data_IF_164256291633
#
_entry.id   IF_164256291633
#
_cell.length_a   1.000
_cell.length_b   1.000
_cell.length_c   1.000
_cell.angle_alpha   90.00
_cell.angle_beta   90.00
_cell.angle_gamma   90.00
#
_symmetry.space_group_name_H-M   'P 1'
#
loop_
_entity.id
_entity.type
_entity.pdbx_description
1 polymer ?
#
# COMPACT_ATOMS: atom_id res chain seq x y z
N UNK A 1 -0.59 -2.69 0.44
CA UNK A 1 -1.41 -4.31 -1.16
C UNK A 1 -0.79 -5.30 -0.31
N UNK A 2 0.66 -5.44 -0.36
CA UNK A 2 0.93 -6.59 -0.19
C UNK A 2 0.88 -7.44 1.04
N UNK A 3 0.50 -6.69 2.39
CA UNK A 3 0.15 -7.03 3.26
C UNK A 3 -1.35 -7.65 3.64
N UNK A 4 -2.52 -6.52 2.61
CA UNK A 4 -3.77 -7.74 2.18
C UNK A 4 -3.44 -8.83 1.97
N UNK A 5 -2.84 -8.71 0.79
CA UNK A 5 -2.61 -10.37 -0.44
C UNK A 5 -2.06 -11.38 1.07
N UNK A 6 -0.51 -11.19 1.75
CA UNK A 6 -0.32 -11.83 2.92
C UNK A 6 -1.49 -12.72 3.75
N UNK A 7 -2.56 -11.57 4.36
CA UNK A 7 -3.41 -11.84 5.23
C UNK A 7 -4.33 -12.38 4.36
N UNK A 8 -4.66 -12.49 3.18
CA UNK A 8 -5.89 -13.12 2.70
C UNK A 8 -5.07 -14.18 2.46
N UNK A 9 -4.02 -14.55 2.04
CA UNK A 9 -3.63 -15.90 1.82
C UNK A 9 -3.01 -16.51 3.08
N UNK A 10 -2.80 -16.12 4.21
CA UNK A 10 -2.61 -17.08 5.48
C UNK A 10 -3.59 -17.30 5.82
N UNK A 11 -5.15 -16.36 5.65
CA UNK A 11 -6.55 -17.32 6.43
C UNK A 11 -7.11 -18.18 5.32
N UNK A 12 -6.76 -18.12 4.01
CA UNK A 12 -6.68 -19.63 3.49
C UNK A 12 -6.17 -20.12 3.44
N UNK A 13 -4.85 -19.97 3.88
CA UNK A 13 -3.55 -21.87 4.32
C UNK A 13 -4.75 -22.06 5.46
N UNK A 14 -4.62 -21.26 6.65
CA UNK A 14 -5.00 -21.90 7.89
C UNK A 14 -6.83 -22.80 7.49
N UNK A 15 -7.56 -21.95 6.83
CA UNK A 15 -8.55 -22.48 6.79
C UNK A 15 -8.63 -23.87 5.63
N UNK A 16 -7.69 -24.35 4.92
CA UNK A 16 -7.10 -25.22 4.55
C UNK A 16 -5.94 -26.37 5.72
N UNK A 17 -6.07 -25.92 6.58
CA UNK A 17 -5.36 -26.97 7.38
C UNK A 17 -4.22 -26.86 7.50
N UNK A 18 -3.10 -25.92 6.44
CA UNK A 18 -1.85 -25.51 6.25
C UNK A 18 -1.16 -24.15 7.41
N UNK A 19 -0.83 -24.87 7.83
CA UNK A 19 0.23 -24.12 9.29
C UNK A 19 1.14 -22.87 8.32
N UNK A 20 0.58 -21.94 9.28
CA UNK A 20 1.39 -20.44 8.51
C UNK A 20 2.16 -20.09 10.19
N UNK A 21 3.38 -20.01 9.18
CA UNK A 21 4.45 -19.59 10.60
C UNK A 21 4.22 -18.22 11.45
N UNK A 22 4.68 -17.50 10.09
CA UNK A 22 4.08 -15.88 10.86
C UNK A 22 3.42 -15.00 9.58
N UNK A 23 2.90 -14.25 10.25
CA UNK A 23 2.44 -13.07 9.16
C UNK A 23 3.27 -11.38 9.46
N UNK A 24 3.75 -10.85 8.43
CA UNK A 24 4.18 -9.64 8.77
C UNK A 24 3.45 -8.50 7.55
N UNK A 25 3.26 -7.34 8.46
CA UNK A 25 1.99 -6.67 8.00
C UNK A 25 3.45 -5.16 7.88
N UNK A 26 4.13 -4.66 6.72
CA UNK A 26 4.47 -3.39 6.77
C UNK A 26 3.74 -2.04 6.19
N UNK A 27 3.67 -1.26 7.28
CA UNK A 27 2.70 -0.32 7.10
C UNK A 27 1.16 -0.53 6.20
N UNK A 28 0.71 -1.77 6.77
CA UNK A 28 -0.08 -1.80 5.58
C UNK A 28 -1.39 -1.90 6.15
N UNK A 29 -2.42 -1.48 5.99
CA UNK A 29 -3.99 -1.17 6.43
C UNK A 29 -4.64 -2.41 6.26
N UNK A 30 -5.95 -2.51 6.68
CA UNK A 30 -6.73 -3.34 6.21
C UNK A 30 -7.49 -2.81 5.21
N UNK A 31 -7.67 -4.05 4.23
CA UNK A 31 -8.41 -4.04 2.84
C UNK A 31 -9.78 -2.76 2.51
N UNK A 32 -10.53 -3.04 4.11
CA UNK A 32 -11.58 -2.43 4.34
C UNK A 32 -11.55 -0.39 3.85
N UNK A 33 -10.26 -0.22 4.20
CA UNK A 33 -9.96 1.36 3.88
C UNK A 33 -9.79 1.83 2.32
N UNK A 34 -9.60 0.48 1.76
CA UNK A 34 -8.99 1.13 0.25
C UNK A 34 -10.32 1.48 -0.53
N UNK A 35 -11.02 2.22 -1.02
CA UNK A 35 -12.22 2.41 -1.61
C UNK A 35 -12.00 2.90 -3.31
N UNK A 36 -12.96 2.15 -3.74
CA UNK A 36 -13.15 2.22 -5.38
C UNK A 36 -13.32 3.67 -5.78
N UNK A 37 -12.82 4.23 -6.87
CA UNK A 37 -13.47 5.42 -7.29
C UNK A 37 -14.84 5.43 -7.58
N UNK A 38 -15.64 6.49 -7.34
CA UNK A 38 -17.27 6.54 -7.49
C UNK A 38 -17.79 8.14 -7.84
N UNK A 39 -18.64 7.47 -8.84
CA UNK A 39 -19.23 9.17 -9.23
C UNK A 39 -18.41 10.02 -10.50
N UNK A 40 -17.38 8.84 -11.18
CA UNK A 40 -16.81 9.55 -12.31
C UNK A 40 -16.82 8.30 -13.11
N UNK A 41 -16.31 9.15 -14.59
CA UNK A 41 -16.60 8.83 -15.72
C UNK A 41 -14.97 7.53 -15.94
N UNK A 42 -14.89 6.71 -16.96
CA UNK A 42 -13.89 5.84 -16.84
C UNK A 42 -12.47 6.36 -17.27
N UNK A 43 -12.50 7.34 -18.29
CA UNK A 43 -11.72 8.47 -18.48
C UNK A 43 -11.40 9.41 -17.30
N UNK A 44 -12.17 9.81 -16.01
CA UNK A 44 -11.42 10.43 -15.26
C UNK A 44 -11.24 9.51 -14.56
N UNK A 45 -11.57 8.22 -14.21
CA UNK A 45 -10.91 7.90 -13.02
C UNK A 45 -9.64 7.27 -13.72
N UNK A 46 -8.90 7.11 -15.10
CA UNK A 46 -8.17 6.90 -15.17
C UNK A 46 -7.27 7.81 -15.08
N UNK A 47 -7.36 8.56 -15.34
CA UNK A 47 -6.71 9.78 -15.12
C UNK A 47 -6.44 9.86 -13.77
N UNK A 48 -7.12 10.07 -12.40
CA UNK A 48 -6.90 10.03 -11.19
C UNK A 48 -6.22 9.05 -11.09
N UNK A 49 -5.92 7.52 -11.81
CA UNK A 49 -5.10 7.00 -10.91
C UNK A 49 -4.23 7.07 -11.70
N UNK A 50 -3.67 7.28 -12.76
CA UNK A 50 -2.29 8.14 -13.24
C UNK A 50 -1.60 8.70 -12.16
N UNK A 51 -2.49 10.08 -11.97
CA UNK A 51 -2.18 11.23 -10.75
C UNK A 51 -1.39 10.32 -9.98
N UNK A 52 -2.70 9.71 -8.67
CA UNK A 52 -2.38 8.57 -7.70
C UNK A 52 -0.84 7.64 -7.71
N UNK A 53 -0.61 7.31 -9.57
CA UNK A 53 0.67 6.34 -8.86
C UNK A 53 1.68 7.57 -9.63
N UNK A 54 1.75 8.69 -10.53
CA UNK A 54 2.51 9.75 -10.44
C UNK A 54 3.06 10.04 -8.97
N UNK A 55 2.04 10.23 -7.96
CA UNK A 55 2.46 10.69 -6.83
C UNK A 55 3.11 9.90 -5.66
N UNK A 56 2.72 8.41 -5.81
CA UNK A 56 3.37 7.33 -5.48
C UNK A 56 4.95 7.20 -5.69
N UNK A 57 5.33 7.71 -6.92
CA UNK A 57 6.38 7.60 -7.29
C UNK A 57 7.40 8.59 -7.03
N UNK A 58 6.98 10.01 -6.71
CA UNK A 58 7.30 10.94 -6.10
C UNK A 58 7.28 10.83 -4.41
N UNK A 59 6.49 10.25 -4.41
CA UNK A 59 7.19 10.12 -2.76
C UNK A 59 8.11 8.93 -2.17
N UNK A 60 8.06 8.34 -3.19
CA UNK A 60 9.42 7.22 -3.20
C UNK A 60 10.51 8.02 -4.15
N UNK A 61 10.40 9.30 -4.29
CA UNK A 61 11.89 9.37 -4.71
C UNK A 61 12.09 11.01 -4.18
N UNK A 62 13.09 11.87 -4.28
CA UNK A 62 13.56 13.00 -4.17
C UNK A 62 12.58 13.83 -4.90
N UNK A 63 12.81 13.72 -6.26
CA UNK A 63 12.26 14.73 -7.34
C UNK A 63 10.65 15.05 -7.65
N UNK A 64 10.32 16.44 -7.17
CA UNK A 64 8.83 16.75 -7.71
C UNK A 64 8.28 16.79 -8.92
N UNK A 65 7.47 16.05 -8.95
CA UNK A 65 6.75 15.89 -10.19
C UNK A 65 5.35 16.50 -10.45
N UNK A 66 5.31 17.34 -11.59
CA UNK A 66 4.37 18.25 -11.80
C UNK A 66 2.89 17.10 -12.44
N UNK A 67 1.88 16.27 -11.01
CA UNK A 67 0.92 15.70 -11.43
C UNK A 67 -0.41 16.36 -12.14
N UNK A 68 -0.07 17.70 -12.83
CA UNK A 68 -0.87 18.32 -13.57
C UNK A 68 -1.13 18.16 -14.90
N UNK A 69 0.01 17.60 -14.98
CA UNK A 69 0.53 17.48 -16.25
C UNK A 69 -0.53 16.18 -17.06
N UNK A 70 -1.04 15.15 -15.83
CA UNK A 70 -1.85 14.32 -16.24
C UNK A 70 -3.50 14.84 -16.17
N UNK A 71 -3.83 14.63 -18.04
CA UNK A 71 -5.12 15.10 -18.59
C UNK A 71 -5.68 13.80 -18.68
N UNK A 72 -7.17 14.16 -18.42
CA UNK A 72 -8.21 12.66 -18.87
C UNK A 72 -8.03 12.36 -19.75
N UNK A 73 -7.72 13.32 -21.38
CA UNK A 73 -7.71 12.74 -22.45
C UNK A 73 -6.58 12.24 -22.78
N UNK A 74 -5.24 12.16 -22.19
CA UNK A 74 -3.94 11.49 -22.36
C UNK A 74 -3.06 11.24 -20.71
N UNK A 75 -3.56 10.40 -19.86
CA UNK A 75 -2.98 10.11 -18.45
C UNK A 75 -1.97 9.34 -18.89
N UNK A 76 -1.42 8.55 -19.62
CA UNK A 76 -0.49 7.72 -19.64
C UNK A 76 0.83 8.69 -20.59
N UNK A 77 0.54 9.64 -21.16
CA UNK A 77 1.72 10.55 -22.02
C UNK A 77 1.98 11.03 -21.07
N UNK A 78 1.10 11.93 -20.23
CA UNK A 78 1.10 12.96 -19.07
C UNK A 78 1.73 12.42 -17.83
N UNK A 79 2.03 11.37 -17.41
CA UNK A 79 2.71 10.76 -16.86
C UNK A 79 4.11 10.46 -16.95
N UNK A 80 4.28 10.14 -18.45
CA UNK A 80 5.95 9.74 -19.00
C UNK A 80 6.38 11.12 -19.09
N UNK A 81 5.79 12.42 -19.45
CA UNK A 81 6.56 13.88 -19.66
C UNK A 81 6.66 14.51 -17.90
N UNK A 82 5.75 14.20 -17.14
CA UNK A 82 6.07 14.39 -15.98
C UNK A 82 7.06 13.75 -15.38
N UNK A 83 7.62 12.78 -15.64
CA UNK A 83 8.94 11.79 -15.17
C UNK A 83 10.16 12.44 -16.07
N UNK A 84 10.03 12.55 -17.39
CA UNK A 84 10.75 12.48 -18.52
C UNK A 84 11.28 14.30 -18.18
N UNK A 85 10.30 15.24 -17.59
CA UNK A 85 10.92 16.48 -17.44
C UNK A 85 11.62 16.50 -15.84
N UNK A 86 11.70 14.99 -15.01
CA UNK A 86 12.90 14.60 -13.92
C UNK A 86 14.03 13.85 -14.34
N UNK A 87 14.35 14.26 -15.98
CA UNK A 87 15.15 12.74 -15.82
C UNK A 87 15.19 11.45 -15.55
N UNK A 88 13.55 11.07 -15.58
CA UNK A 88 13.50 9.94 -16.04
C UNK A 88 12.70 8.94 -16.86
N UNK A 89 12.95 8.05 -17.13
CA UNK A 89 12.11 7.34 -18.31
C UNK A 89 11.70 5.64 -17.74
N UNK A 90 10.37 6.28 -17.96
CA UNK A 90 9.40 5.07 -17.39
C UNK A 90 9.10 4.34 -19.03
N UNK A 91 9.32 2.85 -19.28
CA UNK A 91 9.17 2.01 -20.24
C UNK A 91 7.54 1.33 -19.87
N UNK A 92 6.82 1.60 -20.72
CA UNK A 92 5.25 1.10 -20.81
C UNK A 92 4.47 1.72 -20.00
N UNK A 93 4.66 2.36 -19.92
CA UNK A 93 3.67 3.63 -18.46
C UNK A 93 2.15 3.26 -18.32
N UNK A 94 1.54 2.96 -19.68
CA UNK A 94 0.25 2.75 -19.48
C UNK A 94 -0.19 1.11 -19.24
N UNK A 95 0.81 -0.02 -19.73
CA UNK A 95 0.68 -1.10 -18.72
C UNK A 95 1.34 -0.76 -17.63
N UNK A 96 2.06 -0.35 -17.20
CA UNK A 96 1.85 0.11 -15.60
C UNK A 96 0.79 0.56 -14.74
N UNK A 97 0.24 1.77 -15.44
CA UNK A 97 -1.01 2.46 -14.86
C UNK A 97 -2.12 1.34 -15.06
N UNK A 98 -2.39 0.40 -15.61
CA UNK A 98 -3.42 -0.47 -16.12
C UNK A 98 -3.21 -1.71 -15.22
N UNK A 99 -2.50 -1.85 -14.70
CA UNK A 99 -2.09 -2.63 -13.40
C UNK A 99 -2.06 -1.69 -12.11
N UNK A 100 -1.88 -1.22 -12.18
CA UNK A 100 -2.06 0.02 -10.72
C UNK A 100 -3.40 0.04 -10.35
N UNK A 101 -4.39 0.25 -11.74
CA UNK A 101 -5.89 0.34 -11.01
C UNK A 101 -6.23 -0.93 -11.13
N UNK A 102 -6.18 -1.92 -11.86
CA UNK A 102 -6.84 -2.78 -11.45
C UNK A 102 -6.33 -3.87 -10.55
N UNK A 103 -5.24 -3.63 -9.67
CA UNK A 103 -5.44 -3.46 -8.28
C UNK A 103 -5.52 -2.69 -6.94
N UNK A 104 -6.00 -1.69 -7.31
CA UNK A 104 -6.41 -1.08 -6.75
C UNK A 104 -7.81 -1.27 -6.72
N UNK A 105 -8.29 -1.70 -7.97
CA UNK A 105 -9.82 -2.24 -7.72
C UNK A 105 -10.43 -3.36 -7.48
N UNK A 106 -9.43 -4.71 -7.65
CA UNK A 106 -9.21 -5.63 -6.64
C UNK A 106 -9.44 -5.58 -5.62
N UNK A 107 -8.23 -4.93 -5.56
CA UNK A 107 -8.25 -4.44 -3.16
C UNK A 107 -9.26 -4.09 -2.79
N UNK A 108 -10.29 -3.40 -3.36
CA UNK A 108 -11.32 -2.18 -2.53
C UNK A 108 -12.79 -3.13 -2.84
N UNK A 109 -12.80 -4.39 -3.42
CA UNK A 109 -13.48 -5.43 -3.43
C UNK A 109 -13.59 -6.18 -1.84
N UNK A 110 -12.14 -6.53 -1.32
CA UNK A 110 -12.12 -7.35 -0.58
C UNK A 110 -12.12 -7.06 0.69
N UNK A 111 -12.45 -7.50 1.69
CA UNK A 111 -12.98 -7.40 2.90
C UNK A 111 -11.71 -8.12 3.72
N UNK A 112 -11.52 -7.60 5.05
CA UNK A 112 -10.26 -8.04 5.93
C UNK A 112 -11.23 -9.46 6.59
N UNK A 113 -10.73 -10.64 6.94
CA UNK A 113 -11.17 -11.85 7.57
C UNK A 113 -10.67 -11.45 9.05
N UNK A 114 -11.40 -12.13 9.73
CA UNK A 114 -10.58 -12.98 10.94
C UNK A 114 -9.48 -13.75 10.25
N UNK A 115 -8.17 -13.55 11.22
CA UNK A 115 -6.69 -14.76 11.17
C UNK A 115 -7.03 -15.24 12.63
N UNK A 116 -6.39 -16.26 13.37
CA UNK A 116 -6.48 -16.72 14.28
C UNK A 116 -5.44 -17.85 14.65
N UNK A 117 -4.54 -17.41 15.50
CA UNK A 117 -2.89 -18.08 16.07
C UNK A 117 -2.35 -17.95 15.04
N UNK A 118 -1.89 -17.38 14.17
CA UNK A 118 -0.85 -17.15 13.41
C UNK A 118 0.13 -15.94 14.47
N UNK A 119 1.46 -15.96 14.80
CA UNK A 119 1.86 -15.27 14.91
C UNK A 119 2.04 -14.06 14.30
N UNK A 120 2.02 -12.67 14.31
CA UNK A 120 1.97 -11.36 13.71
C UNK A 120 2.66 -10.00 14.45
N UNK A 121 3.44 -9.98 13.25
CA UNK A 121 3.96 -8.47 13.31
C UNK A 121 3.43 -7.45 12.53
N UNK A 122 3.01 -6.21 13.46
CA UNK A 122 2.55 -4.62 12.47
C UNK A 122 3.46 -3.92 12.52
N UNK A 123 3.88 -3.52 11.75
CA UNK A 123 4.94 -2.37 11.47
C UNK A 123 4.15 -1.08 11.07
N UNK A 124 4.24 0.01 11.60
CA UNK A 124 3.39 0.92 11.60
C UNK A 124 4.50 2.16 11.61
N UNK A 125 4.74 3.07 10.34
CA UNK A 125 5.15 4.16 9.90
C UNK A 125 5.44 5.08 11.03
N UNK A 126 6.14 5.83 11.41
CA UNK A 126 5.88 6.75 12.47
C UNK A 126 5.32 8.01 11.34
N UNK A 127 6.02 8.21 11.05
CA UNK A 127 5.23 9.78 9.55
C UNK A 127 4.47 9.27 8.79
N UNK A 128 3.70 10.79 8.63
CA UNK A 128 2.43 10.61 7.82
C UNK A 128 2.88 11.09 6.43
N UNK A 129 2.65 9.99 5.55
CA UNK A 129 2.91 9.75 4.00
C UNK A 129 2.32 11.39 3.26
N UNK A 130 4.07 11.90 2.68
CA UNK A 130 3.42 12.70 1.47
C UNK A 130 2.49 13.00 0.73
N UNK A 131 2.40 12.11 0.01
CA UNK A 131 1.21 11.72 -0.77
C UNK A 131 0.74 10.38 -0.43
N UNK A 132 -0.90 10.52 -1.22
CA UNK A 132 -2.22 9.67 -1.22
C UNK A 132 -2.36 9.28 0.42
N UNK A 133 -1.55 9.86 1.64
CA UNK A 133 -2.79 10.19 2.91
C UNK A 133 -3.78 10.01 2.66
N UNK A 134 -4.78 9.21 3.20
CA UNK A 134 -6.50 9.43 3.60
C UNK A 134 -6.97 9.35 2.45
N UNK A 135 -6.61 9.04 0.74
CA UNK A 135 -7.69 9.16 0.12
C UNK A 135 -7.95 7.33 -0.45
N UNK A 136 -7.86 6.87 0.19
CA UNK A 136 -8.86 5.76 -0.37
C UNK A 136 -7.92 4.58 -0.56
N UNK A 137 -6.86 4.51 -0.60
CA UNK A 137 -5.98 3.91 -1.17
C UNK A 137 -5.07 2.70 -0.11
N UNK A 138 -5.09 2.67 0.81
CA UNK A 138 -4.39 1.97 2.14
C UNK A 138 -3.51 2.54 2.33
N UNK A 139 -3.15 3.83 2.52
CA UNK A 139 -2.27 4.94 2.75
C UNK A 139 -2.72 5.22 3.46
N UNK A 140 -1.80 5.49 4.64
CA UNK A 140 -2.63 6.64 6.20
C UNK A 140 -4.34 6.20 6.40
N UNK A 141 -4.88 5.53 5.63
CA UNK A 141 -6.46 5.99 5.79
C UNK A 141 -6.91 5.53 7.08
N UNK A 142 -6.06 4.17 7.76
CA UNK A 142 -6.52 4.17 9.47
C UNK A 142 -5.86 4.81 10.38
N UNK A 143 -4.76 5.11 9.98
CA UNK A 143 -3.45 5.55 11.21
C UNK A 143 -3.72 5.53 12.68
N UNK A 144 -5.51 6.43 12.95
CA UNK A 144 -6.01 6.43 14.01
C UNK A 144 -7.02 5.51 14.77
N UNK A 145 -7.44 4.43 13.68
CA UNK A 145 -7.54 3.25 13.78
C UNK A 145 -7.12 1.87 14.42
N UNK A 146 -6.95 0.86 15.58
CA UNK A 146 -6.89 0.02 15.93
C UNK A 146 -6.08 -1.25 15.13
N UNK A 147 -4.66 -1.46 15.26
CA UNK A 147 -4.13 -2.11 14.46
C UNK A 147 -4.29 -1.69 12.64
N UNK A 148 -4.18 -0.42 12.24
CA UNK A 148 -4.36 0.22 11.28
C UNK A 148 -5.38 -0.37 10.06
N UNK A 149 -6.31 -0.18 11.43
CA UNK A 149 -8.13 -0.11 10.78
C UNK A 149 -8.08 -2.11 10.64
N UNK A 150 -7.47 -3.27 11.12
CA UNK A 150 -7.55 -4.68 11.07
C UNK A 150 -8.44 -4.83 12.26
N UNK A 151 -8.43 -4.13 13.43
CA UNK A 151 -8.85 -4.45 14.11
C UNK A 151 -8.57 -6.37 14.58
N UNK A 152 -9.78 -6.61 15.33
CA UNK A 152 -10.55 -8.24 15.13
C UNK A 152 -10.29 -9.38 14.23
N UNK A 153 -9.68 -8.64 13.17
CA UNK A 153 -9.11 -9.16 12.00
C UNK A 153 -7.74 -9.56 12.03
N UNK A 154 -6.83 -9.47 12.85
CA UNK A 154 -5.67 -9.54 13.13
C UNK A 154 -5.61 -10.67 14.35
N UNK A 155 -4.20 -11.79 14.96
CA UNK A 155 -4.95 -12.50 15.75
C UNK A 155 -4.23 -11.46 17.37
N UNK A 156 -4.83 -11.64 18.53
CA UNK A 156 -4.55 -11.13 19.81
C UNK A 156 -3.10 -11.30 20.13
N UNK A 157 -2.32 -12.28 19.75
CA UNK A 157 -1.14 -11.93 19.50
C UNK A 157 -0.15 -11.37 18.76
N UNK A 158 -1.11 -10.23 18.26
CA UNK A 158 0.08 -9.25 17.13
C UNK A 158 0.73 -8.58 17.95
N UNK A 159 1.72 -8.54 17.54
CA UNK A 159 2.99 -7.33 17.77
C UNK A 159 2.91 -6.10 16.86
N UNK A 160 2.84 -5.08 17.46
CA UNK A 160 3.37 -3.93 16.78
C UNK A 160 4.12 -3.16 17.40
N UNK A 161 4.93 -2.49 16.54
CA UNK A 161 6.40 -2.00 16.42
C UNK A 161 6.27 -0.62 15.38
N UNK A 162 6.53 0.71 15.99
CA UNK A 162 6.64 1.81 15.21
C UNK A 162 7.86 2.18 15.08
N UNK A 163 8.59 2.55 13.36
CA UNK A 163 9.31 2.70 12.73
C UNK A 163 9.68 4.06 12.43
N UNK A 164 11.19 4.19 12.04
CA UNK A 164 11.18 5.56 11.57
C UNK A 164 10.55 5.48 9.79
N UNK A 165 10.43 6.85 9.42
CA UNK A 165 10.15 6.98 7.91
C UNK A 165 8.40 7.17 7.95
N UNK A 166 8.12 6.98 6.69
CA UNK A 166 6.54 6.98 6.20
C UNK A 166 6.31 5.84 5.81
N UNK A 167 4.62 5.94 5.04
CA UNK A 167 4.49 4.34 3.99
C UNK A 167 5.38 3.95 3.23
N UNK A 168 6.09 4.93 2.06
CA UNK A 168 6.74 4.90 0.98
C UNK A 168 8.39 4.82 1.35
N UNK A 169 8.77 5.11 2.76
CA UNK A 169 10.28 5.13 3.05
C UNK A 169 10.70 4.25 4.21
N UNK A 170 9.77 3.80 4.80
CA UNK A 170 9.38 2.95 5.62
C UNK A 170 10.60 1.63 5.59
N UNK A 171 10.96 1.22 4.35
CA UNK A 171 11.76 0.32 3.95
C UNK A 171 13.23 0.55 3.58
N UNK A 172 14.00 2.22 3.99
CA UNK A 172 14.93 2.27 4.09
C UNK A 172 15.64 2.66 5.52
N UNK A 173 16.85 2.80 5.37
CA UNK A 173 17.64 2.83 6.67
C UNK A 173 17.28 4.27 7.47
N UNK A 174 16.79 4.44 8.56
CA UNK A 174 16.85 3.20 10.09
C UNK A 174 15.74 2.25 9.31
N UNK A 175 14.79 2.41 8.98
CA UNK A 175 13.29 1.47 9.14
C UNK A 175 13.77 0.26 9.12
N UNK A 176 14.53 -0.20 7.88
CA UNK A 176 14.55 -1.42 7.18
C UNK A 176 15.65 -2.44 8.61
N UNK A 177 16.63 -1.62 9.55
CA UNK A 177 17.51 -2.47 9.91
C UNK A 177 16.43 -2.99 11.34
N UNK A 178 15.67 -1.82 12.14
CA UNK A 178 14.46 -2.45 12.73
C UNK A 178 13.84 -3.29 12.42
N UNK A 179 12.93 -3.44 11.53
CA UNK A 179 11.82 -4.29 10.15
C UNK A 179 12.69 -5.64 10.73
N UNK A 180 13.96 -5.60 10.16
CA UNK A 180 14.88 -6.69 9.56
C UNK A 180 15.35 -8.06 11.12
N UNK A 181 15.32 -7.24 12.50
CA UNK A 181 15.51 -7.78 13.56
C UNK A 181 14.33 -7.94 14.05
N UNK A 182 13.07 -7.32 14.21
CA UNK A 182 12.12 -7.71 14.49
C UNK A 182 11.43 -8.83 13.91
N UNK A 183 11.72 -9.21 12.29
CA UNK A 183 11.32 -9.87 10.86
C UNK A 183 12.26 -11.33 12.38
N UNK A 184 13.45 -11.44 12.42
CA UNK A 184 14.70 -12.50 12.87
C UNK A 184 13.62 -13.16 14.42
N UNK A 185 13.70 -11.95 14.95
CA UNK A 185 13.12 -12.16 15.78
C UNK A 185 11.62 -12.84 16.64
N UNK A 186 10.93 -12.86 15.32
CA UNK A 186 9.56 -13.68 15.11
C UNK A 186 9.58 -15.41 15.00
N UNK A 187 10.71 -15.17 14.01
CA UNK A 187 11.09 -16.17 13.16
C UNK A 187 12.00 -17.39 14.04
N UNK A 188 12.82 -17.15 15.09
CA UNK A 188 13.43 -17.57 15.73
C UNK A 188 12.84 -18.72 16.98
#
# INVERSE_FOLDING_TARGET
>A
MGGTVAQRVAVQWRDQGIAVGALVLIDSNSPDRIRALTGMNDREVDAEFARRYLRSLQAFGANTVDASAVTESDPASGVARALAGQGLALKDVERRISVFTRHLAGLAQLRARPLVDVPTLLVIAEHQSPANSGVGMGVDDARDTEHLGWGDNLPTSTTEIMVPGHHYSVLSAPGLEIISEQIRELLA
#
